data_IF_540917011599
#
_entry.id   IF_540917011599
#
_cell.length_a   1.000
_cell.length_b   1.000
_cell.length_c   1.000
_cell.angle_alpha   90.00
_cell.angle_beta   90.00
_cell.angle_gamma   90.00
#
_symmetry.space_group_name_H-M   'P 1'
#
loop_
_entity.id
_entity.type
_entity.pdbx_description
1 polymer ?
#
# COMPACT_ATOMS: atom_id res chain seq x y z
N UNK A 1 36.36 -13.54 35.08
CA UNK A 1 35.40 -12.53 33.96
C UNK A 1 34.33 -13.66 33.23
N UNK A 2 32.88 -13.20 33.33
CA UNK A 2 31.60 -14.13 33.02
C UNK A 2 31.19 -13.69 32.35
N UNK A 3 31.39 -13.73 30.64
CA UNK A 3 30.67 -13.17 29.70
C UNK A 3 29.41 -13.39 29.53
N UNK A 4 28.61 -12.44 30.16
CA UNK A 4 26.86 -12.72 29.37
C UNK A 4 26.76 -12.74 28.05
N UNK A 5 26.04 -13.75 27.53
CA UNK A 5 25.91 -13.99 26.01
C UNK A 5 24.42 -12.98 25.87
N UNK A 6 24.35 -12.40 25.24
CA UNK A 6 22.91 -11.30 24.66
C UNK A 6 22.38 -12.52 24.42
N UNK A 7 21.16 -12.81 24.59
CA UNK A 7 19.67 -13.53 23.56
C UNK A 7 19.87 -12.65 22.68
N UNK A 8 20.24 -13.25 20.97
CA UNK A 8 19.60 -13.04 20.12
C UNK A 8 18.02 -13.41 19.88
N UNK A 9 17.26 -12.09 19.75
CA UNK A 9 15.89 -11.58 19.62
C UNK A 9 15.81 -12.33 18.34
N UNK A 10 15.29 -14.00 18.03
CA UNK A 10 14.75 -14.38 17.06
C UNK A 10 13.34 -13.93 16.63
N UNK A 11 13.19 -12.96 16.02
CA UNK A 11 12.07 -13.18 15.48
C UNK A 11 10.85 -13.97 16.06
N UNK A 12 9.43 -13.45 16.91
CA UNK A 12 9.00 -14.41 16.57
C UNK A 12 8.55 -14.69 15.53
N UNK A 13 8.17 -15.93 15.26
CA UNK A 13 7.37 -16.62 14.34
C UNK A 13 5.80 -15.85 13.58
N UNK A 14 5.54 -15.32 12.46
CA UNK A 14 4.11 -14.47 12.21
C UNK A 14 3.10 -15.41 12.88
N UNK A 15 2.04 -14.55 13.65
CA UNK A 15 0.75 -15.30 13.45
C UNK A 15 0.06 -16.06 12.42
N UNK A 16 -0.68 -16.97 13.17
CA UNK A 16 -1.57 -17.56 12.32
C UNK A 16 -2.37 -16.79 11.05
N UNK A 17 -2.02 -17.23 9.72
CA UNK A 17 -3.40 -16.81 8.72
C UNK A 17 -2.60 -15.30 8.16
N UNK A 18 -1.65 -15.17 8.74
CA UNK A 18 -0.23 -14.41 8.19
C UNK A 18 -0.75 -13.90 6.41
N UNK A 19 -0.62 -13.07 5.41
CA UNK A 19 -0.20 -12.79 4.43
C UNK A 19 1.17 -12.90 4.12
N UNK A 20 1.93 -13.32 3.24
CA UNK A 20 3.02 -13.26 2.43
C UNK A 20 2.71 -12.83 1.30
N UNK A 21 3.31 -11.38 0.71
CA UNK A 21 3.24 -11.20 -0.50
C UNK A 21 1.61 -11.31 -1.18
N UNK A 22 1.18 -9.92 -0.51
CA UNK A 22 -0.17 -9.30 -1.16
C UNK A 22 -0.02 -9.16 -2.77
N UNK A 23 -0.74 -9.43 -3.48
CA UNK A 23 -0.57 -9.01 -4.88
C UNK A 23 -0.39 -6.95 -4.93
N UNK A 24 0.60 -6.82 -5.72
CA UNK A 24 0.69 -5.36 -6.34
C UNK A 24 -0.53 -5.10 -6.86
N UNK A 25 -0.72 -3.87 -6.77
CA UNK A 25 -1.26 -2.63 -7.91
C UNK A 25 -0.44 -2.17 -8.77
N UNK A 26 0.40 -2.03 -8.22
CA UNK A 26 1.32 -1.33 -9.44
C UNK A 26 2.83 -1.46 -9.02
N UNK A 27 3.86 -2.26 -9.51
CA UNK A 27 5.31 -1.20 -9.79
C UNK A 27 5.52 -0.26 -9.99
N UNK A 28 5.77 1.29 -9.91
CA UNK A 28 6.07 2.45 -10.36
C UNK A 28 7.11 2.26 -11.20
N UNK A 29 7.17 1.80 -12.40
CA UNK A 29 8.83 1.46 -12.72
C UNK A 29 9.40 2.96 -12.73
N UNK A 30 10.34 3.02 -12.36
CA UNK A 30 11.34 4.20 -11.90
C UNK A 30 12.38 3.53 -13.10
N UNK A 31 12.58 3.73 -14.24
CA UNK A 31 13.37 4.00 -15.33
C UNK A 31 14.32 5.09 -14.57
N UNK A 32 16.24 5.08 -14.14
CA UNK A 32 17.01 4.70 -15.10
C UNK A 32 17.78 4.04 -14.32
N UNK A 33 18.69 2.69 -14.58
CA UNK A 33 20.47 2.61 -14.25
C UNK A 33 20.43 2.52 -15.74
N UNK A 34 21.44 3.34 -16.10
CA UNK A 34 21.99 3.26 -17.63
C UNK A 34 23.54 3.97 -16.72
N UNK A 35 23.96 3.00 -16.05
CA UNK A 35 25.57 3.57 -15.93
C UNK A 35 26.72 2.23 -16.33
N UNK A 36 27.38 2.37 -17.06
CA UNK A 36 28.73 1.19 -17.11
C UNK A 36 29.08 0.44 -18.34
N UNK A 37 29.09 1.49 -19.17
CA UNK A 37 30.68 1.70 -20.56
C UNK A 37 30.17 2.55 -21.94
N UNK A 38 31.91 3.12 -21.91
CA UNK A 38 31.31 3.91 -23.32
C UNK A 38 32.40 3.38 -24.42
N UNK A 39 32.29 3.72 -25.88
CA UNK A 39 32.11 3.81 -26.78
C UNK A 39 33.32 3.98 -27.85
N UNK A 40 32.90 2.70 -29.11
CA UNK A 40 33.89 3.15 -30.11
C UNK A 40 32.90 3.22 -31.78
N UNK A 41 33.69 3.99 -32.68
CA UNK A 41 32.87 4.56 -34.16
C UNK A 41 32.94 4.11 -35.02
N UNK A 42 32.08 4.73 -36.04
CA UNK A 42 31.96 4.75 -37.85
C UNK A 42 31.17 3.96 -38.06
N UNK A 43 30.18 4.43 -39.09
CA UNK A 43 30.85 5.69 -40.36
C UNK A 43 29.04 5.49 -40.75
N UNK A 44 28.54 6.99 -40.89
CA UNK A 44 27.26 7.12 -41.85
C UNK A 44 27.51 6.80 -43.05
N UNK A 45 25.92 6.69 -43.68
CA UNK A 45 25.39 7.05 -44.71
C UNK A 45 23.78 7.29 -44.96
N UNK A 46 23.56 8.79 -44.79
CA UNK A 46 22.54 9.08 -45.19
C UNK A 46 22.03 9.14 -46.89
N UNK A 47 21.15 8.95 -47.89
CA UNK A 47 20.50 10.43 -47.55
C UNK A 47 19.00 10.13 -48.08
N UNK A 48 18.29 11.05 -47.95
CA UNK A 48 17.34 11.69 -48.84
C UNK A 48 15.88 11.09 -48.70
N UNK A 49 14.77 11.80 -48.41
CA UNK A 49 13.11 12.05 -48.92
C UNK A 49 12.27 12.78 -48.05
N UNK A 50 12.06 13.96 -48.07
CA UNK A 50 10.87 14.66 -47.99
C UNK A 50 10.58 15.47 -49.35
N UNK A 51 8.67 15.19 -49.45
CA UNK A 51 7.78 16.15 -49.02
C UNK A 51 6.42 15.59 -48.59
N UNK A 52 5.72 16.25 -48.39
CA UNK A 52 4.22 17.10 -48.30
C UNK A 52 2.81 15.98 -48.48
N UNK A 53 2.15 15.89 -47.63
CA UNK A 53 0.80 15.35 -47.63
C UNK A 53 -0.04 15.88 -46.12
N UNK A 54 -0.59 16.73 -46.00
CA UNK A 54 -2.07 16.87 -45.47
C UNK A 54 -3.32 16.24 -46.63
N UNK A 55 -4.58 15.34 -45.82
CA UNK A 55 -5.46 16.15 -44.79
C UNK A 55 -6.24 15.19 -44.63
N UNK A 56 -6.93 16.01 -43.86
CA UNK A 56 -8.57 15.70 -43.46
C UNK A 56 -9.06 14.22 -42.47
N UNK A 57 -9.06 13.85 -41.39
CA UNK A 57 -9.93 12.75 -40.76
C UNK A 57 -11.23 13.72 -40.16
N UNK A 58 -12.60 13.34 -40.75
CA UNK A 58 -13.41 13.36 -40.33
C UNK A 58 -14.22 12.92 -38.70
N UNK A 59 -15.16 13.46 -38.40
CA UNK A 59 -16.03 13.33 -36.95
C UNK A 59 -17.00 11.74 -37.24
N UNK A 60 -16.43 11.03 -36.42
CA UNK A 60 -17.47 9.81 -36.03
C UNK A 60 -17.62 9.78 -34.53
N UNK A 61 -19.11 10.44 -34.51
CA UNK A 61 -19.31 10.24 -33.32
C UNK A 61 -19.94 8.69 -32.71
N UNK A 62 -19.19 7.91 -31.75
CA UNK A 62 -19.71 6.87 -31.06
C UNK A 62 -20.05 6.97 -29.44
N UNK A 63 -21.64 7.24 -29.77
CA UNK A 63 -22.09 6.63 -28.71
C UNK A 63 -21.59 5.49 -27.62
N UNK A 64 -20.81 5.65 -26.24
CA UNK A 64 -20.59 4.61 -25.27
C UNK A 64 -20.26 5.11 -24.16
N UNK A 65 -21.36 4.76 -23.50
CA UNK A 65 -21.00 4.57 -21.91
C UNK A 65 -21.23 5.67 -20.93
N UNK A 66 -22.10 6.04 -20.35
CA UNK A 66 -21.70 6.74 -18.66
C UNK A 66 -20.83 5.59 -17.95
N UNK A 67 -19.92 5.65 -18.09
CA UNK A 67 -18.69 4.91 -16.82
C UNK A 67 -18.83 5.85 -16.12
N UNK A 68 -19.74 5.54 -14.81
CA UNK A 68 -19.51 5.92 -13.15
C UNK A 68 -18.17 5.23 -12.85
N UNK A 69 -17.13 6.33 -13.43
CA UNK A 69 -15.66 6.70 -12.96
C UNK A 69 -15.89 6.78 -11.31
N UNK A 70 -16.14 5.87 -10.54
CA UNK A 70 -15.71 6.11 -9.06
C UNK A 70 -14.67 6.65 -8.85
N UNK A 71 -14.22 7.98 -9.57
CA UNK A 71 -13.13 8.77 -9.17
C UNK A 71 -12.50 7.80 -7.69
N UNK A 72 -11.48 7.44 -7.36
CA UNK A 72 -10.58 7.49 -5.82
C UNK A 72 -10.84 8.84 -5.39
N UNK A 73 -11.86 8.69 -4.44
CA UNK A 73 -11.82 9.95 -3.76
C UNK A 73 -10.52 10.11 -2.89
N UNK A 74 -9.78 11.38 -3.08
CA UNK A 74 -8.44 11.79 -2.78
C UNK A 74 -8.09 11.93 -1.47
N UNK A 75 -8.13 11.50 -0.75
CA UNK A 75 -8.32 12.37 0.76
C UNK A 75 -7.32 13.48 0.96
N UNK A 76 -7.52 14.14 1.05
CA UNK A 76 -6.84 15.34 1.26
C UNK A 76 -5.42 15.06 1.90
N UNK A 77 -4.27 15.67 1.05
CA UNK A 77 -3.04 15.19 1.07
C UNK A 77 -2.43 15.67 2.39
N UNK A 78 -3.01 15.44 3.54
CA UNK A 78 -2.92 15.98 5.29
C UNK A 78 -2.98 15.19 5.89
N UNK A 79 -3.45 13.74 5.35
CA UNK A 79 -4.07 12.68 6.15
C UNK A 79 -3.41 11.41 6.11
N UNK A 80 -2.43 11.57 5.93
CA UNK A 80 -1.66 9.78 5.58
C UNK A 80 -0.87 9.46 6.53
N UNK A 81 -0.46 7.98 6.97
CA UNK A 81 0.42 7.70 8.07
C UNK A 81 1.60 7.14 7.30
N UNK A 82 2.74 8.03 7.88
CA UNK A 82 3.79 7.52 7.79
C UNK A 82 4.96 6.59 8.73
N UNK A 83 4.90 5.34 8.46
CA UNK A 83 5.91 4.75 9.48
C UNK A 83 7.19 4.21 9.01
N UNK A 84 8.24 4.34 9.13
CA UNK A 84 9.84 4.05 8.37
C UNK A 84 9.16 4.29 6.72
N UNK A 85 9.52 2.80 5.78
CA UNK A 85 9.07 3.18 4.28
C UNK A 85 7.83 2.81 3.90
N UNK A 86 6.96 2.39 4.78
CA UNK A 86 5.74 2.54 4.62
C UNK A 86 4.71 3.60 5.01
N UNK A 87 3.76 4.09 3.87
CA UNK A 87 2.78 5.05 4.13
C UNK A 87 1.52 4.17 3.71
N UNK A 88 0.59 4.77 4.48
CA UNK A 88 -0.64 4.45 4.60
C UNK A 88 -1.71 5.98 3.73
N UNK A 89 -2.18 6.13 2.67
CA UNK A 89 -2.34 6.83 1.81
C UNK A 89 -3.98 7.13 2.98
N UNK A 90 -4.32 8.48 3.27
CA UNK A 90 -5.73 8.92 3.73
C UNK A 90 -5.92 8.48 5.19
N UNK A 91 -5.48 6.84 5.77
CA UNK A 91 -5.81 7.16 7.59
C UNK A 91 -5.78 7.82 8.02
N UNK A 92 -4.82 8.73 8.25
CA UNK A 92 -4.59 9.69 9.32
C UNK A 92 -6.13 10.89 9.75
N UNK A 93 -7.15 10.40 8.23
CA UNK A 93 -8.07 11.63 7.99
C UNK A 93 -9.43 10.41 8.87
N UNK A 94 -9.38 9.14 9.42
CA UNK A 94 -10.08 8.37 10.01
C UNK A 94 -10.87 8.79 11.33
N UNK A 95 -9.76 9.10 11.98
CA UNK A 95 -10.03 9.75 13.59
C UNK A 95 -11.78 10.86 13.77
N UNK A 96 -11.89 11.58 12.81
CA UNK A 96 -12.90 12.43 12.66
C UNK A 96 -13.41 12.72 11.50
N UNK A 97 -13.30 11.66 10.99
CA UNK A 97 -14.13 11.35 9.30
C UNK A 97 -15.89 10.68 9.66
N UNK A 98 -16.49 10.47 8.69
CA UNK A 98 -17.61 9.53 8.38
C UNK A 98 -17.07 8.45 8.20
N UNK A 99 -17.51 6.88 8.69
CA UNK A 99 -17.31 5.49 8.56
C UNK A 99 -18.00 5.79 6.75
N UNK A 100 -19.04 5.81 6.57
CA UNK A 100 -20.07 5.51 5.40
C UNK A 100 -19.21 6.14 3.62
N UNK A 101 -18.22 6.93 4.41
CA UNK A 101 -17.18 7.88 3.20
C UNK A 101 -15.68 7.07 2.75
N UNK A 102 -15.52 6.18 3.73
CA UNK A 102 -14.26 5.26 4.00
C UNK A 102 -14.26 3.99 4.05
N UNK A 103 -15.25 3.29 3.95
CA UNK A 103 -15.77 2.01 4.17
C UNK A 103 -17.26 1.63 3.63
N UNK A 104 -17.07 0.20 3.75
CA UNK A 104 -18.15 -0.30 3.52
C UNK A 104 -18.76 -1.37 4.63
N UNK A 105 -20.11 -1.36 5.10
CA UNK A 105 -20.07 -1.86 6.27
C UNK A 105 -20.97 -3.51 5.44
N UNK A 106 -20.60 -4.65 6.06
CA UNK A 106 -21.09 -6.01 5.98
C UNK A 106 -21.66 -6.45 7.26
N UNK A 107 -22.49 -7.80 7.33
CA UNK A 107 -22.57 -8.37 8.85
C UNK A 107 -21.35 -8.59 9.74
N UNK A 108 -19.90 -8.74 9.07
CA UNK A 108 -18.85 -9.02 9.98
C UNK A 108 -18.14 -8.02 10.31
N UNK A 109 -18.38 -6.33 9.99
CA UNK A 109 -18.20 -5.56 10.59
C UNK A 109 -17.63 -4.19 9.30
N UNK A 110 -16.73 -3.35 9.89
CA UNK A 110 -16.82 -2.40 8.40
C UNK A 110 -14.97 -2.62 8.03
N UNK A 111 -15.55 -2.09 6.73
CA UNK A 111 -13.96 -2.69 5.72
C UNK A 111 -13.78 -0.82 5.20
N UNK A 112 -12.69 -0.75 5.86
CA UNK A 112 -11.96 0.36 5.47
C UNK A 112 -10.87 0.53 4.40
N UNK A 113 -11.00 1.42 3.01
CA UNK A 113 -10.13 0.89 2.28
C UNK A 113 -8.94 1.84 2.30
N UNK A 114 -7.89 1.06 2.05
CA UNK A 114 -6.35 1.80 2.08
C UNK A 114 -5.39 1.36 1.03
N UNK A 115 -5.01 2.18 0.47
CA UNK A 115 -3.91 2.03 -0.61
C UNK A 115 -2.76 3.03 0.34
N UNK A 116 -1.78 1.45 0.01
CA UNK A 116 -0.52 0.98 1.11
C UNK A 116 0.61 1.98 0.13
N UNK A 117 1.67 2.34 0.16
CA UNK A 117 2.91 2.44 -0.28
C UNK A 117 3.80 2.19 0.01
N UNK A 118 4.80 1.23 -0.32
CA UNK A 118 6.03 0.88 0.31
C UNK A 118 7.26 1.35 -0.76
N UNK A 119 8.61 1.84 0.24
CA UNK A 119 9.47 2.56 -0.82
C UNK A 119 10.30 1.42 -1.46
N UNK A 120 10.69 1.97 -2.70
CA UNK A 120 11.93 0.93 -2.96
C UNK A 120 12.88 0.08 -2.34
N UNK A 121 12.88 -1.13 -2.42
CA UNK A 121 13.61 -1.76 -1.80
C UNK A 121 13.67 -2.26 -0.30
N UNK A 122 12.38 -2.15 -0.01
CA UNK A 122 11.96 -2.12 1.51
C UNK A 122 11.40 -3.32 1.55
N UNK A 123 11.21 -4.48 2.16
CA UNK A 123 10.04 -5.60 2.76
C UNK A 123 9.60 -5.15 4.72
N UNK A 124 8.38 -4.99 4.59
CA UNK A 124 7.94 -4.38 5.49
C UNK A 124 6.69 -5.17 6.04
N UNK A 125 6.96 -5.83 7.34
CA UNK A 125 5.56 -6.81 7.95
C UNK A 125 4.66 -5.07 8.74
N UNK A 126 3.41 -5.27 8.71
CA UNK A 126 2.25 -4.81 9.27
C UNK A 126 1.74 -6.52 9.59
N UNK A 127 1.94 -6.20 11.32
CA UNK A 127 1.23 -6.85 12.23
C UNK A 127 0.24 -6.30 13.72
N UNK A 128 -0.97 -6.46 13.56
CA UNK A 128 -2.03 -5.93 14.16
C UNK A 128 -1.75 -6.55 15.57
N UNK A 129 -1.70 -5.55 16.46
CA UNK A 129 -1.39 -5.66 18.00
C UNK A 129 -2.75 -7.23 18.82
N UNK A 130 -1.65 -8.12 19.31
CA UNK A 130 -2.23 -9.29 19.71
C UNK A 130 -3.93 -8.92 20.15
N UNK A 131 -3.88 -7.81 21.09
CA UNK A 131 -5.56 -7.46 21.87
C UNK A 131 -6.43 -7.32 21.05
N UNK A 132 -6.16 -6.87 19.74
CA UNK A 132 -7.04 -6.69 18.73
C UNK A 132 -7.41 -7.66 17.46
N UNK A 133 -6.43 -8.28 17.70
CA UNK A 133 -6.60 -9.57 16.23
C UNK A 133 -8.04 -10.20 16.34
N UNK A 134 -8.84 -10.39 17.48
CA UNK A 134 -10.01 -10.79 17.48
C UNK A 134 -11.06 -10.05 16.73
N UNK A 135 -10.60 -8.65 16.22
CA UNK A 135 -11.73 -7.71 16.02
C UNK A 135 -11.04 -6.97 14.56
N UNK A 136 -9.95 -7.19 14.63
CA UNK A 136 -9.14 -5.99 13.41
C UNK A 136 -8.26 -6.88 12.59
N UNK A 137 -8.30 -6.66 11.29
CA UNK A 137 -7.46 -7.98 10.68
C UNK A 137 -7.26 -6.71 9.41
N UNK A 138 -6.44 -7.33 8.68
CA UNK A 138 -5.61 -6.66 7.28
C UNK A 138 -6.16 -7.61 5.73
N UNK A 139 -6.65 -7.17 5.05
CA UNK A 139 -7.66 -7.90 4.11
C UNK A 139 -6.65 -6.76 3.10
N UNK A 140 -5.65 -7.91 2.55
CA UNK A 140 -5.15 -7.58 1.04
C UNK A 140 -4.60 -8.81 0.36
N UNK A 141 -4.71 -8.55 -0.95
CA UNK A 141 -4.40 -9.30 -1.84
C UNK A 141 -5.74 -10.40 -2.73
N UNK A 142 -7.38 -9.59 -2.56
CA UNK A 142 -8.37 -9.85 -2.72
C UNK A 142 -9.13 -8.66 -2.67
N UNK A 143 -10.54 -9.69 -3.02
CA UNK A 143 -11.51 -8.25 -3.44
C UNK A 143 -12.41 -7.64 -1.97
N UNK A 144 -12.82 -6.95 -1.57
CA UNK A 144 -13.47 -6.42 -0.03
C UNK A 144 -14.20 -7.81 0.47
N UNK A 145 -13.41 -8.61 1.38
CA UNK A 145 -14.13 -9.35 2.03
C UNK A 145 -13.54 -10.43 2.21
N UNK A 146 -12.32 -10.30 1.79
CA UNK A 146 -11.45 -11.64 2.13
C UNK A 146 -11.05 -11.43 3.71
N UNK A 147 -11.08 -12.52 3.97
CA UNK A 147 -10.53 -13.30 5.35
C UNK A 147 -9.53 -12.26 6.09
N UNK A 148 -9.86 -11.31 7.08
CA UNK A 148 -8.86 -10.48 7.66
C UNK A 148 -7.79 -11.34 8.45
N UNK A 149 -6.57 -10.97 8.17
CA UNK A 149 -5.11 -11.62 8.49
C UNK A 149 -4.55 -10.19 9.26
N UNK A 150 -4.34 -11.08 10.62
CA UNK A 150 -3.44 -10.50 11.72
C UNK A 150 -2.35 -9.92 11.18
N UNK A 151 -1.54 -10.08 9.95
CA UNK A 151 -0.29 -9.83 9.58
C UNK A 151 -0.40 -9.91 7.95
N UNK A 152 0.39 -8.47 7.78
CA UNK A 152 0.62 -8.70 5.76
C UNK A 152 2.08 -8.36 5.90
N UNK A 153 3.06 -8.93 5.65
CA UNK A 153 4.47 -8.69 4.66
C UNK A 153 4.50 -8.19 3.48
N UNK A 154 4.36 -6.92 3.06
CA UNK A 154 4.69 -6.36 1.98
C UNK A 154 5.77 -6.02 1.42
N UNK A 155 6.31 -6.57 -0.33
CA UNK A 155 7.52 -6.79 -0.63
C UNK A 155 8.03 -5.91 -2.05
N UNK A 156 8.47 -4.58 -1.99
CA UNK A 156 8.54 -3.57 -2.99
C UNK A 156 9.35 -4.36 -3.72
N UNK A 157 8.54 -3.69 -5.12
CA UNK A 157 9.17 -4.15 -6.56
C UNK A 157 10.83 -3.53 -6.22
N UNK A 158 12.21 -4.16 -7.25
CA UNK A 158 13.39 -3.24 -6.86
C UNK A 158 13.67 -2.35 -7.63
N UNK A 159 13.91 -0.92 -6.68
CA UNK A 159 14.09 0.53 -7.62
C UNK A 159 13.02 1.49 -7.67
N UNK A 160 11.79 1.00 -6.99
CA UNK A 160 10.41 1.43 -7.53
C UNK A 160 9.64 1.23 -6.50
N UNK A 161 8.54 2.29 -5.87
CA UNK A 161 8.07 2.18 -4.92
C UNK A 161 6.64 1.49 -5.32
N UNK A 162 5.98 0.21 -4.61
CA UNK A 162 4.88 -0.54 -4.73
C UNK A 162 3.88 -0.05 -4.21
N UNK A 163 2.90 -0.05 -4.91
CA UNK A 163 1.44 0.38 -4.46
C UNK A 163 0.22 -1.16 -3.95
N UNK A 164 -0.13 -1.32 -3.13
CA UNK A 164 -1.01 -2.56 -2.78
C UNK A 164 -2.51 -1.53 -2.43
N UNK A 165 -3.26 -2.12 -2.76
CA UNK A 165 -4.76 -1.70 -1.90
C UNK A 165 -5.38 -3.25 -1.28
N UNK A 166 -5.73 -2.85 -0.22
CA UNK A 166 -6.79 -3.71 0.73
C UNK A 166 -7.84 -2.74 1.19
N UNK A 167 -7.91 -3.10 2.62
CA UNK A 167 -9.08 -2.98 3.80
C UNK A 167 -8.30 -3.37 4.96
N UNK A 168 -8.76 -2.39 5.71
CA UNK A 168 -8.54 -2.26 7.72
C UNK A 168 -9.98 -2.91 7.91
N UNK A 169 -9.97 -3.92 8.45
CA UNK A 169 -11.42 -4.67 8.47
C UNK A 169 -11.51 -4.33 10.29
N UNK A 170 -12.61 -3.89 10.76
CA UNK A 170 -13.03 -3.71 12.03
C UNK A 170 -14.26 -4.30 12.55
N UNK A 171 -14.57 -5.20 13.36
CA UNK A 171 -15.59 -6.04 13.53
C UNK A 171 -16.77 -4.93 14.29
N UNK A 172 -17.97 -5.06 14.58
CA UNK A 172 -18.75 -4.50 15.48
C UNK A 172 -19.23 -3.15 14.14
N UNK A 173 -19.41 -2.17 15.39
CA UNK A 173 -19.39 -0.73 14.43
C UNK A 173 -18.45 0.11 14.00
N UNK A 174 -17.77 -0.77 14.07
CA UNK A 174 -16.44 -0.42 13.06
C UNK A 174 -15.16 0.87 13.52
N UNK A 175 -15.66 0.72 15.23
CA UNK A 175 -15.07 2.09 15.54
C UNK A 175 -13.58 1.32 16.70
N UNK A 176 -12.77 1.99 16.46
CA UNK A 176 -11.21 1.06 17.51
C UNK A 176 -10.22 1.75 17.52
N UNK A 177 -9.85 1.91 18.64
CA UNK A 177 -8.28 1.89 18.35
C UNK A 177 -7.30 0.78 18.28
N UNK A 178 -6.96 0.73 17.59
CA UNK A 178 -5.42 -0.84 16.47
C UNK A 178 -4.60 -0.40 16.71
N UNK A 179 -3.80 -0.82 17.64
CA UNK A 179 -2.45 -0.88 17.61
C UNK A 179 -1.74 -1.90 16.83
N UNK A 180 -0.73 -1.46 15.56
CA UNK A 180 -0.12 -2.11 14.80
C UNK A 180 1.31 -1.78 15.14
N UNK A 181 1.97 -2.94 14.99
CA UNK A 181 3.49 -3.60 14.99
C UNK A 181 3.46 -3.17 13.44
N UNK A 182 4.97 -2.40 12.90
CA UNK A 182 5.38 -2.37 11.65
C UNK A 182 6.69 -2.58 11.93
N UNK A 183 7.55 -3.89 10.98
CA UNK A 183 8.99 -4.24 10.83
C UNK A 183 9.37 -4.07 9.88
N UNK A 184 10.38 -3.38 9.90
CA UNK A 184 10.93 -3.10 8.53
C UNK A 184 12.75 -4.22 8.22
N UNK A 185 12.41 -5.11 7.23
CA UNK A 185 13.72 -6.03 7.58
C UNK A 185 14.02 -6.70 8.89
N UNK A 186 14.51 -6.96 8.86
CA UNK A 186 14.85 -7.60 10.85
C UNK A 186 14.93 -6.75 11.80
N UNK A 187 14.89 -5.13 11.61
CA UNK A 187 15.06 -4.20 12.98
C UNK A 187 13.31 -4.57 13.40
N UNK A 188 13.76 -3.62 14.74
CA UNK A 188 12.52 -3.80 15.52
C UNK A 188 11.52 -3.06 14.84
N UNK A 189 10.55 -3.89 15.95
CA UNK A 189 9.13 -3.42 15.34
C UNK A 189 9.10 -2.19 15.95
N UNK A 190 8.07 -0.81 15.18
CA UNK A 190 7.78 -0.03 15.43
C UNK A 190 6.29 0.39 15.85
N UNK A 191 5.44 0.94 17.17
CA UNK A 191 4.16 0.62 18.00
C UNK A 191 3.97 1.84 17.15
N UNK A 192 2.53 1.92 16.74
CA UNK A 192 1.56 2.73 16.25
C UNK A 192 0.44 2.32 16.73
N UNK A 193 -0.64 3.84 17.24
CA UNK A 193 -1.53 2.98 17.23
C UNK A 193 -3.05 4.22 16.32
N UNK A 194 -3.87 3.23 15.50
CA UNK A 194 -4.39 3.80 14.56
C UNK A 194 -6.20 3.84 15.16
N UNK A 195 -6.38 5.15 14.74
CA UNK A 195 -7.79 5.69 15.47
C UNK A 195 -8.83 5.34 14.25
N UNK A 196 -9.48 4.34 14.30
CA UNK A 196 -10.31 4.31 13.59
C UNK A 196 -12.14 4.91 13.93
N UNK A 197 -12.03 6.40 14.09
CA UNK A 197 -13.50 7.02 14.07
C UNK A 197 -13.68 6.86 15.25
N UNK A 198 -12.50 6.37 16.40
CA UNK A 198 -12.42 5.87 18.05
C UNK A 198 -12.67 7.70 18.63
N UNK A 199 -12.05 8.83 17.73
CA UNK A 199 -11.44 10.08 18.58
C UNK A 199 -10.33 10.16 18.88
N UNK A 200 -9.57 10.15 20.22
CA UNK A 200 -8.51 9.74 20.58
C UNK A 200 -8.23 8.86 20.95
N UNK A 201 -7.05 8.01 20.46
CA UNK A 201 -6.66 6.80 21.21
C UNK A 201 -5.22 7.18 22.13
N UNK A 202 -5.10 5.90 23.31
CA UNK A 202 -4.33 5.63 23.91
C UNK A 202 -2.66 5.30 23.47
N UNK A 203 -1.89 6.25 23.57
CA UNK A 203 -0.37 5.96 22.84
C UNK A 203 0.56 5.14 23.86
#
# INVERSE_FOLDING_TARGET
MTATASPTAASAPPPVGSIEHPRPVECVDGLVQRDGSPPAPRRTTNPAGSPTGTPKAPSSSSTGHLSTGSSPSAAPAGSDVTVGPLTWQGLGGLAGGDQTDRGRQNSGGWHYRIDTVVRPDSTVTVTVGAEQRARAGLEFGGEYGSAPAPAVAFHSCPGSPTSFRGSFFVAGDGRACVPLDVKVGDAPARHVVISFFSGRCPA
#
